data_IF_147334382500
#
_entry.id   IF_147334382500
#
_cell.length_a   1.000
_cell.length_b   1.000
_cell.length_c   1.000
_cell.angle_alpha   90.00
_cell.angle_beta   90.00
_cell.angle_gamma   90.00
#
_symmetry.space_group_name_H-M   'P 1'
#
loop_
_entity.id
_entity.type
_entity.pdbx_description
1 polymer ?
2 non-polymer ?
3 non-polymer ?
4 water ?
#
# COMPACT_ATOMS: atom_id res chain seq x y z
N UNK A 34 -1.59 -7.70 -4.73
CA UNK A 34 -1.43 -6.78 -3.55
C UNK A 34 -0.19 -6.91 -2.65
N UNK A 35 0.47 -5.75 -2.43
CA UNK A 35 1.64 -5.62 -1.55
C UNK A 35 1.80 -4.19 -1.08
N UNK A 36 2.40 -4.02 0.08
CA UNK A 36 2.47 -2.72 0.68
C UNK A 36 3.87 -2.23 0.52
N UNK A 37 4.04 -1.19 -0.28
CA UNK A 37 5.39 -0.83 -0.67
C UNK A 37 6.28 -0.29 0.46
N UNK A 38 5.70 0.22 1.55
CA UNK A 38 6.48 0.33 2.86
C UNK A 38 6.82 -0.95 3.70
N UNK A 39 6.19 -2.14 3.52
CA UNK A 39 6.81 -3.34 4.13
C UNK A 39 7.92 -3.87 3.32
N UNK A 40 8.59 -3.12 2.49
CA UNK A 40 9.59 -3.76 1.63
C UNK A 40 10.67 -4.64 2.35
N UNK A 41 11.08 -4.17 3.51
CA UNK A 41 11.93 -4.91 4.44
C UNK A 41 11.53 -6.40 4.62
N UNK A 42 10.22 -6.76 4.67
CA UNK A 42 9.74 -8.16 4.36
C UNK A 42 10.01 -8.91 3.03
N UNK A 43 10.42 -8.28 1.94
CA UNK A 43 10.50 -9.02 0.70
C UNK A 43 11.95 -8.99 0.44
N UNK A 44 12.75 -8.55 1.41
CA UNK A 44 14.17 -8.55 1.24
C UNK A 44 14.66 -9.88 1.85
N UNK A 45 15.48 -10.66 1.14
CA UNK A 45 16.09 -11.90 1.59
C UNK A 45 17.60 -11.81 1.72
N UNK A 46 18.08 -11.46 2.91
CA UNK A 46 19.56 -11.34 3.14
C UNK A 46 20.13 -12.69 2.83
N UNK A 47 21.25 -12.80 2.15
CA UNK A 47 21.82 -14.01 1.98
C UNK A 47 21.45 -14.76 0.73
N UNK A 48 20.31 -14.46 0.05
CA UNK A 48 19.92 -15.26 -1.11
C UNK A 48 20.67 -14.79 -2.36
N UNK A 49 21.20 -15.70 -3.14
CA UNK A 49 21.97 -15.35 -4.39
C UNK A 49 21.01 -15.17 -5.60
N UNK A 50 21.54 -14.65 -6.71
CA UNK A 50 20.74 -14.50 -7.96
C UNK A 50 20.11 -15.82 -8.27
N UNK A 51 20.94 -16.83 -8.28
CA UNK A 51 20.63 -18.15 -8.69
C UNK A 51 19.54 -18.83 -7.88
N UNK A 52 19.71 -18.92 -6.56
CA UNK A 52 18.55 -19.11 -5.61
C UNK A 52 17.23 -18.46 -5.93
N UNK A 53 17.24 -17.19 -6.26
CA UNK A 53 16.03 -16.46 -6.43
C UNK A 53 15.42 -16.82 -7.80
N UNK A 54 16.31 -17.13 -8.76
CA UNK A 54 15.89 -17.39 -10.12
C UNK A 54 15.24 -18.72 -10.00
N UNK A 55 15.79 -19.66 -9.21
CA UNK A 55 15.20 -20.98 -9.05
C UNK A 55 13.85 -20.91 -8.31
N UNK A 56 13.81 -20.18 -7.16
CA UNK A 56 12.52 -19.98 -6.42
C UNK A 56 11.46 -19.37 -7.34
N UNK A 57 11.84 -18.36 -8.11
CA UNK A 57 10.79 -17.61 -8.90
C UNK A 57 10.41 -18.30 -10.20
N UNK A 58 11.29 -19.19 -10.68
CA UNK A 58 11.04 -20.06 -11.87
C UNK A 58 10.07 -21.24 -11.60
N UNK A 59 9.78 -21.55 -10.34
CA UNK A 59 8.97 -22.68 -10.02
C UNK A 59 7.63 -22.52 -10.73
N UNK A 60 6.98 -23.61 -11.03
CA UNK A 60 5.91 -23.37 -12.00
C UNK A 60 4.64 -22.83 -11.42
N UNK A 61 4.45 -22.98 -10.12
CA UNK A 61 3.23 -22.43 -9.50
C UNK A 61 3.32 -20.95 -9.10
N UNK A 62 4.39 -20.26 -9.48
CA UNK A 62 4.61 -18.92 -9.04
C UNK A 62 3.97 -18.10 -10.15
N UNK A 63 3.21 -17.07 -9.79
CA UNK A 63 2.60 -16.32 -10.82
C UNK A 63 3.28 -15.05 -11.30
N UNK A 64 2.92 -14.70 -12.52
CA UNK A 64 3.42 -13.54 -13.12
C UNK A 64 3.25 -12.30 -12.17
N UNK A 65 4.30 -11.44 -12.08
CA UNK A 65 4.24 -10.26 -11.22
C UNK A 65 4.64 -10.55 -9.78
N UNK A 66 5.03 -11.80 -9.44
CA UNK A 66 5.67 -12.05 -8.14
C UNK A 66 7.14 -11.69 -8.18
N UNK A 67 7.74 -11.21 -7.04
CA UNK A 67 9.09 -10.66 -6.98
C UNK A 67 9.58 -10.66 -5.58
N UNK A 68 10.91 -10.52 -5.45
CA UNK A 68 11.57 -10.37 -4.17
C UNK A 68 12.76 -9.43 -4.38
N UNK A 69 13.45 -9.06 -3.27
CA UNK A 69 14.69 -8.31 -3.26
C UNK A 69 15.81 -9.05 -2.48
N UNK A 70 17.08 -8.85 -2.89
CA UNK A 70 18.19 -9.58 -2.38
C UNK A 70 19.49 -8.77 -2.71
N UNK A 71 20.60 -9.24 -2.20
CA UNK A 71 21.86 -8.61 -2.39
C UNK A 71 22.19 -8.74 -3.89
N UNK A 72 22.66 -7.66 -4.49
CA UNK A 72 22.98 -7.70 -5.86
C UNK A 72 24.32 -8.29 -5.90
N UNK A 73 24.77 -8.80 -6.98
CA UNK A 73 26.14 -9.27 -6.93
C UNK A 73 27.09 -8.09 -7.20
N UNK A 74 26.60 -6.86 -7.41
CA UNK A 74 27.56 -5.76 -7.54
C UNK A 74 27.74 -5.38 -6.08
N UNK A 75 29.00 -5.39 -5.61
CA UNK A 75 29.21 -5.06 -4.13
C UNK A 75 28.42 -3.84 -3.60
N UNK A 76 27.63 -4.04 -2.56
CA UNK A 76 27.08 -2.85 -1.94
C UNK A 76 25.64 -2.62 -2.29
N UNK A 77 25.24 -3.05 -3.49
CA UNK A 77 23.88 -2.84 -4.02
C UNK A 77 22.87 -3.94 -3.70
N UNK A 78 21.57 -3.66 -4.02
CA UNK A 78 20.42 -4.61 -4.04
C UNK A 78 19.89 -4.91 -5.49
N UNK A 79 19.11 -6.02 -5.65
CA UNK A 79 18.46 -6.32 -6.93
C UNK A 79 17.05 -6.81 -6.74
N UNK A 80 16.29 -6.71 -7.80
CA UNK A 80 14.93 -7.06 -7.76
C UNK A 80 14.87 -8.22 -8.67
N UNK A 81 14.18 -9.27 -8.28
CA UNK A 81 14.02 -10.44 -9.15
C UNK A 81 12.54 -10.69 -9.31
N UNK A 82 12.08 -10.85 -10.55
CA UNK A 82 10.62 -10.81 -10.82
C UNK A 82 10.17 -11.89 -11.85
N UNK A 83 9.14 -12.71 -11.53
CA UNK A 83 8.57 -13.70 -12.50
C UNK A 83 7.70 -12.94 -13.42
N UNK A 84 8.13 -12.82 -14.69
CA UNK A 84 7.51 -11.82 -15.66
C UNK A 84 6.77 -12.42 -16.92
N UNK A 85 7.06 -13.71 -17.20
CA UNK A 85 6.37 -14.48 -18.19
C UNK A 85 6.44 -16.07 -17.88
N UNK A 86 5.52 -16.85 -18.53
CA UNK A 86 5.53 -18.30 -18.50
C UNK A 86 6.22 -18.85 -19.73
N UNK A 87 6.08 -18.30 -20.93
CA UNK A 87 6.97 -18.71 -22.04
C UNK A 87 8.14 -17.73 -22.26
N UNK A 88 9.23 -18.19 -22.88
CA UNK A 88 10.28 -17.26 -23.25
C UNK A 88 11.07 -16.94 -22.01
N UNK A 89 11.70 -15.77 -21.92
CA UNK A 89 12.40 -15.51 -20.72
C UNK A 89 11.41 -15.36 -19.54
N UNK A 90 11.51 -16.26 -18.57
CA UNK A 90 10.56 -16.29 -17.44
C UNK A 90 10.87 -15.37 -16.25
N UNK A 91 12.14 -15.35 -15.81
CA UNK A 91 12.57 -14.45 -14.66
C UNK A 91 13.51 -13.27 -15.10
N UNK A 92 13.17 -12.03 -14.69
CA UNK A 92 14.07 -10.88 -14.89
C UNK A 92 14.80 -10.45 -13.59
N UNK A 93 16.04 -9.91 -13.76
CA UNK A 93 16.86 -9.34 -12.70
C UNK A 93 17.23 -7.87 -12.88
N UNK A 94 16.92 -7.07 -11.85
CA UNK A 94 17.22 -5.67 -11.94
C UNK A 94 18.23 -5.14 -10.95
N UNK A 95 19.29 -4.52 -11.42
CA UNK A 95 20.14 -3.85 -10.43
C UNK A 95 19.45 -2.55 -9.85
N UNK A 96 19.44 -2.40 -8.52
CA UNK A 96 19.04 -1.11 -7.91
C UNK A 96 20.23 -0.36 -7.32
N UNK A 97 20.48 0.84 -7.87
CA UNK A 97 21.72 1.53 -7.49
C UNK A 97 21.45 2.60 -6.56
N UNK A 98 22.11 2.52 -5.43
CA UNK A 98 22.03 3.61 -4.43
C UNK A 98 22.90 4.81 -4.82
N UNK A 99 22.33 5.99 -4.76
CA UNK A 99 23.14 7.20 -4.88
C UNK A 99 23.99 7.51 -3.64
N UNK A 100 24.55 8.72 -3.61
CA UNK A 100 25.35 9.12 -2.47
C UNK A 100 24.33 9.94 -1.71
N UNK A 101 24.32 9.94 -0.36
CA UNK A 101 23.37 10.93 0.27
C UNK A 101 23.81 12.47 0.16
N UNK A 102 22.86 13.39 0.29
CA UNK A 102 23.09 14.85 0.00
C UNK A 102 24.03 15.29 1.13
N UNK A 103 25.16 15.97 0.82
CA UNK A 103 26.12 16.45 1.90
C UNK A 103 25.44 17.19 3.02
N UNK A 104 24.75 18.27 2.69
CA UNK A 104 23.79 18.77 3.65
C UNK A 104 23.75 17.97 4.92
N UNK A 105 23.55 16.66 4.79
CA UNK A 105 23.23 15.83 5.95
C UNK A 105 21.74 15.71 6.01
N UNK A 106 21.10 16.32 5.04
CA UNK A 106 19.63 16.28 4.89
C UNK A 106 19.12 15.25 3.84
N UNK A 107 19.98 14.30 3.43
CA UNK A 107 19.68 13.31 2.35
C UNK A 107 18.68 12.16 2.64
N UNK A 108 19.24 10.96 2.57
CA UNK A 108 18.51 9.76 2.16
C UNK A 108 18.93 9.73 0.66
N UNK A 109 19.84 8.79 0.35
CA UNK A 109 20.38 8.54 -0.96
C UNK A 109 19.24 8.09 -1.81
N UNK A 110 19.20 8.54 -3.05
CA UNK A 110 18.14 8.06 -3.94
C UNK A 110 18.45 6.63 -4.47
N UNK A 111 17.43 6.00 -5.11
CA UNK A 111 17.61 4.68 -5.75
C UNK A 111 17.20 4.72 -7.20
N UNK A 112 17.91 3.94 -7.99
CA UNK A 112 17.86 4.03 -9.45
C UNK A 112 17.64 2.65 -10.00
N UNK A 113 16.67 2.54 -10.87
CA UNK A 113 16.62 1.33 -11.73
C UNK A 113 16.19 1.75 -13.13
N UNK A 114 17.09 1.52 -14.12
CA UNK A 114 16.84 1.89 -15.57
C UNK A 114 17.42 3.26 -16.00
N UNK A 115 16.94 4.34 -15.44
CA UNK A 115 17.32 5.65 -15.89
C UNK A 115 16.30 6.36 -15.05
N UNK A 116 15.40 5.53 -14.52
CA UNK A 116 14.46 5.93 -13.51
C UNK A 116 14.97 6.04 -12.08
N UNK A 117 14.97 7.26 -11.59
CA UNK A 117 15.36 7.58 -10.23
C UNK A 117 14.16 7.86 -9.38
N UNK A 118 14.30 7.67 -8.08
CA UNK A 118 13.23 7.59 -7.14
C UNK A 118 13.91 7.94 -5.86
N UNK A 119 13.21 8.76 -5.11
CA UNK A 119 13.87 9.27 -3.91
C UNK A 119 13.95 8.10 -2.91
N UNK A 120 13.19 7.01 -3.11
CA UNK A 120 13.54 5.85 -2.25
C UNK A 120 12.91 4.61 -2.76
N UNK A 121 13.01 3.57 -1.96
CA UNK A 121 12.43 2.27 -2.33
C UNK A 121 10.88 2.13 -2.34
N UNK A 122 10.23 2.60 -1.22
CA UNK A 122 8.75 2.63 -1.35
C UNK A 122 8.28 3.23 -2.74
N UNK A 123 8.94 4.33 -3.16
CA UNK A 123 8.43 5.02 -4.32
C UNK A 123 8.79 4.22 -5.56
N UNK A 124 10.03 3.75 -5.62
CA UNK A 124 10.45 2.88 -6.69
C UNK A 124 9.43 1.68 -6.90
N UNK A 125 9.07 1.02 -5.81
CA UNK A 125 8.32 -0.21 -5.90
C UNK A 125 6.90 0.11 -6.28
N UNK A 126 6.38 1.24 -5.78
CA UNK A 126 5.03 1.65 -6.16
C UNK A 126 4.93 2.03 -7.68
N UNK A 127 5.84 2.87 -8.19
CA UNK A 127 5.93 3.16 -9.63
C UNK A 127 5.74 1.86 -10.43
N UNK A 128 6.41 0.75 -10.07
CA UNK A 128 6.22 -0.39 -10.95
C UNK A 128 5.02 -1.27 -10.72
N UNK A 129 4.07 -0.88 -9.86
CA UNK A 129 2.80 -1.55 -9.79
C UNK A 129 2.05 -1.38 -11.13
N UNK A 130 2.06 -0.15 -11.66
CA UNK A 130 1.31 0.19 -12.84
C UNK A 130 2.18 0.29 -14.07
N UNK A 131 3.49 0.43 -13.96
CA UNK A 131 4.29 0.40 -15.19
C UNK A 131 4.92 -0.99 -15.42
N UNK A 132 5.24 -1.36 -16.67
CA UNK A 132 5.91 -2.65 -16.97
C UNK A 132 7.40 -2.65 -16.71
N UNK A 133 7.97 -3.72 -16.17
CA UNK A 133 9.47 -3.80 -16.16
C UNK A 133 10.04 -4.26 -17.51
N UNK A 134 10.03 -5.52 -17.86
CA UNK A 134 10.41 -5.87 -19.19
C UNK A 134 9.11 -6.45 -19.81
N UNK A 135 8.52 -7.49 -19.25
CA UNK A 135 7.20 -7.96 -19.72
C UNK A 135 6.07 -7.91 -18.68
N UNK A 136 6.30 -7.42 -17.46
CA UNK A 136 5.23 -7.41 -16.40
C UNK A 136 5.40 -6.39 -15.36
N UNK A 137 4.51 -6.43 -14.39
CA UNK A 137 4.40 -5.35 -13.42
C UNK A 137 4.50 -5.98 -12.02
N UNK A 138 5.06 -5.32 -11.02
CA UNK A 138 5.10 -5.86 -9.62
C UNK A 138 3.71 -6.09 -9.19
N UNK A 139 3.36 -7.27 -8.72
CA UNK A 139 1.99 -7.60 -8.25
C UNK A 139 1.82 -8.17 -6.80
N UNK A 140 2.71 -9.09 -6.42
CA UNK A 140 2.65 -9.73 -5.07
C UNK A 140 4.06 -10.06 -4.65
N UNK A 141 4.36 -9.95 -3.37
CA UNK A 141 5.71 -10.26 -2.91
C UNK A 141 5.88 -11.75 -2.75
N UNK A 142 6.97 -12.32 -3.25
CA UNK A 142 7.32 -13.71 -2.98
C UNK A 142 7.34 -14.21 -1.49
N UNK A 143 6.59 -15.26 -1.23
CA UNK A 143 6.76 -15.96 0.07
C UNK A 143 7.24 -17.41 -0.28
N UNK A 144 8.22 -17.99 0.41
CA UNK A 144 8.49 -19.45 0.20
C UNK A 144 7.23 -20.33 0.47
N UNK A 145 6.96 -21.32 -0.41
CA UNK A 145 5.82 -22.12 -0.07
C UNK A 145 6.26 -23.13 1.01
N UNK A 146 5.22 -23.58 1.71
CA UNK A 146 5.23 -24.39 2.87
C UNK A 146 5.18 -25.86 2.52
N UNK A 147 6.04 -26.66 3.10
CA UNK A 147 5.95 -28.05 2.88
C UNK A 147 5.51 -28.84 4.16
N UNK A 148 5.34 -28.24 5.34
CA UNK A 148 4.79 -29.00 6.50
C UNK A 148 4.15 -28.04 7.54
N UNK A 149 3.09 -28.43 8.19
CA UNK A 149 2.61 -27.69 9.32
C UNK A 149 2.97 -28.54 10.50
N UNK A 150 3.69 -27.95 11.45
CA UNK A 150 4.15 -28.71 12.63
C UNK A 150 3.56 -27.99 13.84
N UNK A 151 3.41 -28.73 14.94
CA UNK A 151 3.27 -28.08 16.22
C UNK A 151 4.41 -28.57 17.13
N UNK A 152 5.01 -27.65 17.85
CA UNK A 152 6.21 -27.88 18.64
C UNK A 152 5.84 -28.62 19.89
N UNK A 153 6.62 -29.67 20.15
CA UNK A 153 6.44 -30.47 21.33
C UNK A 153 7.33 -30.05 22.53
N UNK A 154 8.29 -29.11 22.39
CA UNK A 154 9.18 -28.64 23.53
C UNK A 154 9.65 -27.21 23.29
N UNK A 155 9.76 -26.37 24.33
CA UNK A 155 10.30 -25.03 24.15
C UNK A 155 11.71 -25.14 23.56
N UNK A 156 12.01 -24.36 22.53
CA UNK A 156 13.37 -24.20 21.94
C UNK A 156 13.81 -22.73 22.11
N UNK A 157 14.98 -22.49 22.69
CA UNK A 157 15.39 -21.11 22.96
C UNK A 157 16.51 -20.75 21.98
N UNK A 158 17.26 -21.76 21.52
CA UNK A 158 18.22 -21.49 20.48
C UNK A 158 19.65 -21.29 20.90
N UNK A 159 20.58 -21.57 20.01
CA UNK A 159 21.99 -21.37 20.34
C UNK A 159 22.67 -20.48 19.24
N UNK A 160 22.05 -20.18 18.11
CA UNK A 160 22.76 -19.44 17.05
C UNK A 160 21.78 -18.39 16.59
N UNK A 161 22.27 -17.34 15.95
CA UNK A 161 21.36 -16.23 15.59
C UNK A 161 20.49 -16.67 14.44
N UNK A 162 20.92 -17.71 13.74
CA UNK A 162 20.12 -18.19 12.67
C UNK A 162 19.03 -19.19 13.16
N UNK A 163 18.99 -19.54 14.45
CA UNK A 163 17.92 -20.45 14.95
C UNK A 163 16.56 -19.76 15.06
N UNK A 164 15.41 -20.45 15.05
CA UNK A 164 14.13 -19.78 15.32
C UNK A 164 13.51 -20.16 16.70
N UNK A 165 13.67 -19.38 17.76
CA UNK A 165 12.99 -19.88 19.04
C UNK A 165 11.46 -20.16 19.04
N UNK A 166 11.01 -21.07 19.86
CA UNK A 166 9.54 -21.32 19.85
C UNK A 166 9.04 -22.08 21.10
N UNK A 167 7.78 -21.97 21.35
CA UNK A 167 7.20 -22.42 22.58
C UNK A 167 6.57 -23.75 22.30
N UNK A 168 6.35 -24.51 23.36
CA UNK A 168 5.81 -25.86 23.24
C UNK A 168 4.43 -25.51 22.94
N UNK A 169 3.87 -26.18 21.94
CA UNK A 169 2.48 -25.95 21.51
C UNK A 169 2.36 -24.96 20.35
N UNK A 170 3.42 -24.34 19.96
CA UNK A 170 3.29 -23.34 18.94
C UNK A 170 3.36 -23.98 17.53
N UNK A 171 2.44 -23.52 16.68
CA UNK A 171 2.28 -23.89 15.31
C UNK A 171 3.31 -23.17 14.38
N UNK A 172 3.92 -23.90 13.44
CA UNK A 172 4.95 -23.31 12.59
C UNK A 172 4.82 -23.93 11.23
N UNK A 173 5.28 -23.22 10.20
CA UNK A 173 5.21 -23.74 8.79
C UNK A 173 6.62 -24.12 8.43
N UNK A 174 6.83 -25.37 8.03
CA UNK A 174 8.15 -25.75 7.63
C UNK A 174 8.25 -25.34 6.16
N UNK A 175 9.42 -24.81 5.73
CA UNK A 175 9.68 -24.39 4.31
C UNK A 175 10.80 -25.13 3.68
N UNK A 176 11.56 -25.86 4.45
CA UNK A 176 12.66 -26.51 3.83
C UNK A 176 13.31 -27.37 4.88
N UNK A 177 13.73 -28.56 4.44
CA UNK A 177 14.34 -29.55 5.28
C UNK A 177 15.86 -29.52 5.05
N UNK A 178 16.48 -28.53 5.71
CA UNK A 178 17.85 -28.08 5.47
C UNK A 178 18.89 -29.21 5.63
N UNK A 179 18.77 -29.94 6.75
CA UNK A 179 19.45 -31.20 6.84
C UNK A 179 18.56 -32.13 7.66
N UNK A 180 19.03 -33.34 7.92
CA UNK A 180 18.30 -34.27 8.80
C UNK A 180 17.77 -33.85 10.16
N UNK A 181 18.53 -33.08 10.91
CA UNK A 181 18.07 -32.78 12.26
C UNK A 181 17.49 -31.43 12.44
N UNK A 182 17.64 -30.58 11.41
CA UNK A 182 17.30 -29.20 11.52
C UNK A 182 16.66 -28.70 10.26
N UNK A 183 15.52 -28.05 10.43
CA UNK A 183 14.70 -27.62 9.30
C UNK A 183 14.47 -26.14 9.37
N UNK A 184 14.20 -25.56 8.23
CA UNK A 184 13.92 -24.16 8.14
C UNK A 184 12.45 -23.96 8.39
N UNK A 185 12.14 -23.14 9.40
CA UNK A 185 10.73 -22.85 9.74
C UNK A 185 10.31 -21.36 9.72
N UNK A 186 9.02 -21.09 9.53
CA UNK A 186 8.45 -19.76 9.62
C UNK A 186 7.33 -19.69 10.66
N UNK A 187 7.25 -18.64 11.45
CA UNK A 187 6.21 -18.57 12.53
C UNK A 187 5.06 -17.59 12.12
N UNK A 188 4.01 -17.53 12.91
CA UNK A 188 2.92 -16.56 12.67
C UNK A 188 3.42 -15.11 12.27
N UNK A 189 4.46 -14.58 12.88
CA UNK A 189 4.89 -13.23 12.60
C UNK A 189 5.74 -13.22 11.37
N UNK A 190 5.90 -14.33 10.67
CA UNK A 190 6.73 -14.27 9.46
C UNK A 190 8.22 -14.55 9.62
N UNK A 191 8.79 -14.58 10.84
CA UNK A 191 10.23 -14.83 11.08
C UNK A 191 10.70 -16.31 10.80
N UNK A 192 11.87 -16.46 10.26
CA UNK A 192 12.30 -17.75 9.79
C UNK A 192 13.64 -18.10 10.47
N UNK A 193 13.95 -19.41 10.56
CA UNK A 193 15.22 -19.89 11.05
C UNK A 193 15.11 -21.37 11.25
N UNK A 194 16.12 -21.90 12.00
CA UNK A 194 16.29 -23.37 12.09
C UNK A 194 15.58 -23.83 13.35
N UNK A 195 14.83 -24.95 13.30
CA UNK A 195 14.30 -25.59 14.46
C UNK A 195 14.84 -27.00 14.45
N UNK A 196 14.89 -27.64 15.63
CA UNK A 196 15.20 -29.07 15.59
C UNK A 196 13.99 -30.00 15.11
N UNK A 197 14.21 -30.83 14.08
CA UNK A 197 13.12 -31.74 13.69
C UNK A 197 12.55 -32.45 14.93
N UNK A 198 13.38 -32.85 15.87
CA UNK A 198 12.77 -33.67 16.93
C UNK A 198 12.00 -32.90 18.02
N UNK A 199 11.86 -31.56 17.92
CA UNK A 199 11.15 -30.79 18.89
C UNK A 199 9.89 -30.36 18.23
N UNK A 200 9.55 -31.01 17.15
CA UNK A 200 8.33 -30.55 16.45
C UNK A 200 7.62 -31.80 16.01
N UNK A 201 6.28 -31.79 15.97
CA UNK A 201 5.45 -32.96 15.49
C UNK A 201 4.70 -32.64 14.16
N UNK A 202 5.14 -33.21 13.02
CA UNK A 202 4.43 -33.02 11.75
C UNK A 202 2.92 -33.27 11.90
N UNK A 203 2.09 -32.40 11.35
CA UNK A 203 0.63 -32.74 11.16
C UNK A 203 0.31 -33.85 10.12
N UNK B 34 -8.03 -1.14 4.66
CA UNK B 34 -6.62 -1.15 4.14
C UNK B 34 -6.69 0.12 3.33
N UNK B 35 -5.56 0.77 3.00
CA UNK B 35 -5.64 1.82 2.00
C UNK B 35 -4.24 1.85 1.46
N UNK B 36 -4.11 2.42 0.27
CA UNK B 36 -2.91 2.64 -0.40
C UNK B 36 -2.51 4.16 -0.26
N UNK B 37 -1.51 4.46 0.58
CA UNK B 37 -1.09 5.81 0.86
C UNK B 37 -0.75 6.53 -0.45
N UNK B 38 -0.35 5.75 -1.44
CA UNK B 38 -0.08 6.42 -2.71
C UNK B 38 -1.29 6.86 -3.49
N UNK B 39 -2.48 6.47 -3.07
CA UNK B 39 -3.70 6.79 -3.84
C UNK B 39 -4.42 7.92 -3.17
N UNK B 40 -3.70 8.84 -2.55
CA UNK B 40 -4.29 9.83 -1.63
C UNK B 40 -5.24 10.82 -2.41
N UNK B 41 -4.93 11.15 -3.66
CA UNK B 41 -5.90 11.90 -4.45
C UNK B 41 -7.33 11.31 -4.32
N UNK B 42 -7.51 9.99 -4.42
CA UNK B 42 -8.88 9.42 -4.40
C UNK B 42 -9.57 9.61 -3.05
N UNK B 43 -8.81 9.96 -2.01
CA UNK B 43 -9.48 10.31 -0.77
C UNK B 43 -9.34 11.76 -0.35
N UNK B 44 -8.94 12.61 -1.31
CA UNK B 44 -9.08 14.05 -1.10
C UNK B 44 -10.31 14.73 -1.74
N UNK B 45 -11.14 15.28 -0.89
CA UNK B 45 -12.39 15.83 -1.29
C UNK B 45 -12.32 17.42 -1.48
N UNK B 46 -11.96 17.89 -2.69
CA UNK B 46 -11.75 19.32 -2.65
C UNK B 46 -13.16 20.01 -2.61
N UNK B 47 -13.22 21.22 -2.05
CA UNK B 47 -14.50 21.86 -1.89
C UNK B 47 -15.31 21.39 -0.64
N UNK B 48 -15.06 20.21 -0.04
CA UNK B 48 -15.83 19.82 1.13
C UNK B 48 -15.42 20.65 2.37
N UNK B 49 -16.40 21.25 3.03
CA UNK B 49 -16.12 22.10 4.22
C UNK B 49 -15.81 21.25 5.43
N UNK B 50 -15.22 21.89 6.44
CA UNK B 50 -14.76 21.20 7.64
C UNK B 50 -15.95 20.66 8.39
N UNK B 51 -17.07 21.25 8.09
CA UNK B 51 -18.18 21.01 8.92
C UNK B 51 -19.00 19.81 8.38
N UNK B 52 -19.07 19.74 7.05
CA UNK B 52 -19.63 18.63 6.30
C UNK B 52 -18.82 17.39 6.58
N UNK B 53 -17.51 17.52 6.38
CA UNK B 53 -16.66 16.42 6.79
C UNK B 53 -16.94 16.11 8.25
N UNK B 54 -17.45 17.03 9.01
CA UNK B 54 -17.60 16.72 10.43
C UNK B 54 -18.76 15.80 10.65
N UNK B 55 -19.81 16.09 9.93
CA UNK B 55 -21.04 15.34 10.08
C UNK B 55 -20.91 13.96 9.31
N UNK B 56 -20.69 14.02 7.97
CA UNK B 56 -20.24 12.86 7.18
C UNK B 56 -19.58 11.78 8.01
N UNK B 57 -18.48 12.05 8.69
CA UNK B 57 -17.82 11.01 9.47
C UNK B 57 -18.30 10.82 10.89
N UNK B 58 -19.42 11.46 11.21
CA UNK B 58 -19.94 11.50 12.58
C UNK B 58 -20.99 10.43 12.71
N UNK B 59 -21.64 10.13 11.59
CA UNK B 59 -22.57 9.02 11.45
C UNK B 59 -22.14 7.82 12.32
N UNK B 60 -23.07 7.24 13.18
CA UNK B 60 -22.59 6.08 14.09
C UNK B 60 -22.19 4.71 13.42
N UNK B 61 -22.75 4.43 12.23
CA UNK B 61 -22.30 3.35 11.34
C UNK B 61 -20.86 3.54 10.87
N UNK B 62 -20.50 4.69 10.26
CA UNK B 62 -19.05 5.08 10.04
C UNK B 62 -18.11 4.53 11.13
N UNK B 63 -17.24 3.59 10.75
CA UNK B 63 -16.45 2.86 11.75
C UNK B 63 -15.21 3.61 12.18
N UNK B 64 -14.69 3.22 13.32
CA UNK B 64 -13.53 3.93 13.80
C UNK B 64 -12.34 3.75 12.84
N UNK B 65 -11.61 4.84 12.58
CA UNK B 65 -10.34 4.72 11.88
C UNK B 65 -10.45 5.13 10.45
N UNK B 66 -11.64 5.62 10.04
CA UNK B 66 -11.96 6.07 8.67
C UNK B 66 -11.57 7.52 8.62
N UNK B 67 -11.20 8.01 7.43
CA UNK B 67 -10.66 9.34 7.25
C UNK B 67 -10.76 9.83 5.86
N UNK B 68 -10.65 11.14 5.73
CA UNK B 68 -10.59 11.78 4.42
C UNK B 68 -9.68 12.98 4.54
N UNK B 69 -9.46 13.57 3.39
CA UNK B 69 -8.65 14.78 3.27
C UNK B 69 -9.39 15.91 2.55
N UNK B 70 -9.02 17.13 2.91
CA UNK B 70 -9.68 18.26 2.27
C UNK B 70 -8.88 19.54 2.42
N UNK B 71 -9.45 20.58 1.86
CA UNK B 71 -8.92 21.93 2.00
C UNK B 71 -9.00 22.44 3.46
N UNK B 72 -7.85 22.88 4.01
CA UNK B 72 -7.81 23.54 5.32
C UNK B 72 -8.31 24.96 5.15
N UNK B 73 -8.56 25.63 6.24
CA UNK B 73 -9.05 27.10 6.10
C UNK B 73 -7.79 27.90 6.34
N UNK B 74 -6.78 27.32 6.99
CA UNK B 74 -5.41 27.77 6.76
C UNK B 74 -5.20 27.79 5.18
N UNK B 75 -4.96 28.99 4.61
CA UNK B 75 -5.07 29.06 3.12
C UNK B 75 -3.94 28.38 2.47
N UNK B 76 -4.26 27.58 1.45
CA UNK B 76 -3.27 26.74 0.72
C UNK B 76 -2.88 25.43 1.40
N UNK B 77 -3.56 25.03 2.49
CA UNK B 77 -3.15 23.81 3.19
C UNK B 77 -4.19 22.63 2.99
N UNK B 78 -3.86 21.49 3.60
CA UNK B 78 -4.82 20.45 3.74
C UNK B 78 -5.14 20.18 5.18
N UNK B 79 -6.33 19.60 5.36
CA UNK B 79 -6.69 18.99 6.64
C UNK B 79 -7.03 17.49 6.58
N UNK B 80 -6.80 16.78 7.66
CA UNK B 80 -7.08 15.39 7.64
C UNK B 80 -8.12 15.32 8.75
N UNK B 81 -9.31 14.88 8.40
CA UNK B 81 -10.35 14.60 9.36
C UNK B 81 -10.52 13.06 9.67
N UNK B 82 -10.46 12.60 10.91
CA UNK B 82 -10.52 11.17 11.22
C UNK B 82 -11.62 10.89 12.29
N UNK B 83 -12.48 9.87 12.05
CA UNK B 83 -13.35 9.21 13.07
C UNK B 83 -12.53 8.32 14.03
N UNK B 84 -12.45 8.70 15.33
CA UNK B 84 -11.45 8.17 16.26
C UNK B 84 -11.94 7.56 17.59
N UNK B 85 -13.17 7.91 17.96
CA UNK B 85 -13.87 7.23 19.06
C UNK B 85 -15.39 7.10 18.76
N UNK B 86 -16.10 6.26 19.56
CA UNK B 86 -17.58 6.18 19.45
C UNK B 86 -18.33 7.08 20.45
N UNK B 87 -17.83 7.14 21.68
CA UNK B 87 -18.18 8.30 22.54
C UNK B 87 -16.97 9.11 22.98
N UNK B 88 -17.17 10.43 22.92
CA UNK B 88 -16.21 11.42 23.43
C UNK B 88 -15.96 12.44 22.34
N UNK B 89 -14.71 12.87 22.23
CA UNK B 89 -14.26 13.60 21.02
C UNK B 89 -14.23 12.61 19.80
N UNK B 90 -15.18 12.87 18.88
CA UNK B 90 -15.68 11.88 17.94
C UNK B 90 -14.88 11.87 16.64
N UNK B 91 -15.05 12.96 15.90
CA UNK B 91 -14.28 13.35 14.72
C UNK B 91 -13.21 14.45 15.09
N UNK B 92 -11.90 14.13 14.91
CA UNK B 92 -10.76 15.08 14.89
C UNK B 92 -10.32 15.63 13.55
N UNK B 93 -9.72 16.81 13.58
CA UNK B 93 -9.34 17.41 12.34
C UNK B 93 -7.90 17.71 12.61
N UNK B 94 -7.00 17.50 11.63
CA UNK B 94 -5.62 17.98 11.75
C UNK B 94 -5.15 18.86 10.57
N UNK B 95 -4.12 19.69 10.80
CA UNK B 95 -3.65 20.53 9.72
C UNK B 95 -2.44 19.84 9.22
N UNK B 96 -2.36 19.74 7.89
CA UNK B 96 -1.14 19.22 7.22
C UNK B 96 -0.56 20.45 6.54
N UNK B 97 0.58 20.93 7.04
CA UNK B 97 1.23 22.04 6.36
C UNK B 97 2.41 21.69 5.50
N UNK B 98 2.52 22.36 4.40
CA UNK B 98 3.52 22.10 3.45
C UNK B 98 4.69 23.10 3.71
N UNK B 99 5.91 22.60 3.86
CA UNK B 99 7.07 23.41 3.87
C UNK B 99 7.40 24.05 2.55
N UNK B 100 8.61 24.57 2.47
CA UNK B 100 9.04 25.24 1.28
C UNK B 100 9.86 24.24 0.44
N UNK B 101 9.75 24.25 -0.92
CA UNK B 101 10.61 23.28 -1.67
C UNK B 101 12.13 23.46 -1.33
N UNK B 102 13.00 22.43 -1.47
CA UNK B 102 14.48 22.57 -1.15
C UNK B 102 15.26 23.60 -1.99
N UNK B 103 16.01 24.49 -1.33
CA UNK B 103 16.60 25.74 -1.90
C UNK B 103 17.43 25.65 -3.18
N UNK B 104 18.12 24.53 -3.38
CA UNK B 104 19.00 24.32 -4.52
C UNK B 104 18.20 23.64 -5.62
N UNK B 105 16.90 23.48 -5.36
CA UNK B 105 15.99 22.94 -6.36
C UNK B 105 15.89 21.43 -6.51
N UNK B 106 16.33 20.66 -5.50
CA UNK B 106 16.66 19.22 -5.70
C UNK B 106 15.72 18.19 -5.11
N UNK B 107 14.88 18.67 -4.18
CA UNK B 107 13.94 17.84 -3.45
C UNK B 107 12.70 18.71 -3.40
N UNK B 108 11.55 18.02 -3.28
CA UNK B 108 10.21 18.55 -3.11
C UNK B 108 9.95 18.91 -1.65
N UNK B 109 8.93 19.76 -1.44
CA UNK B 109 8.62 20.29 -0.12
C UNK B 109 8.01 19.22 0.75
N UNK B 110 8.44 19.12 2.00
CA UNK B 110 7.89 18.23 3.02
C UNK B 110 6.52 18.66 3.54
N UNK B 111 5.89 17.84 4.39
CA UNK B 111 4.61 18.17 5.02
C UNK B 111 4.71 17.79 6.51
N UNK B 112 3.80 18.30 7.36
CA UNK B 112 3.86 18.20 8.82
C UNK B 112 2.52 18.17 9.38
N UNK B 113 2.31 17.34 10.39
CA UNK B 113 1.05 17.27 11.18
C UNK B 113 1.52 17.00 12.63
N UNK B 114 0.68 17.26 13.64
CA UNK B 114 1.18 17.23 15.04
C UNK B 114 2.50 18.11 15.09
N UNK B 115 3.69 17.50 15.19
CA UNK B 115 4.93 18.25 15.03
C UNK B 115 5.93 17.51 14.16
N UNK B 116 5.48 16.36 13.67
CA UNK B 116 6.23 15.40 12.86
C UNK B 116 6.34 15.81 11.35
N UNK B 117 7.48 15.56 10.73
CA UNK B 117 7.75 16.02 9.35
C UNK B 117 7.94 14.88 8.37
N UNK B 118 7.43 15.02 7.14
CA UNK B 118 7.53 13.87 6.26
C UNK B 118 8.02 14.28 4.91
N UNK B 119 8.75 13.40 4.31
CA UNK B 119 9.18 13.86 2.89
C UNK B 119 7.95 14.19 1.95
N UNK B 120 6.76 13.59 2.27
CA UNK B 120 5.57 13.51 1.37
C UNK B 120 4.33 12.92 2.09
N UNK B 121 3.17 13.21 1.53
CA UNK B 121 1.90 12.75 2.05
C UNK B 121 1.83 11.21 2.21
N UNK B 122 2.28 10.40 1.16
CA UNK B 122 2.28 8.92 1.33
C UNK B 122 2.95 8.51 2.62
N UNK B 123 4.14 9.08 2.92
CA UNK B 123 4.92 8.60 4.05
C UNK B 123 4.16 9.03 5.32
N UNK B 124 3.60 10.26 5.29
CA UNK B 124 2.73 10.77 6.32
C UNK B 124 1.62 9.80 6.53
N UNK B 125 0.82 9.50 5.51
CA UNK B 125 -0.30 8.55 5.75
C UNK B 125 0.15 7.15 6.26
N UNK B 126 1.28 6.67 5.78
CA UNK B 126 1.72 5.34 6.20
C UNK B 126 2.14 5.32 7.69
N UNK B 127 2.63 6.49 8.11
CA UNK B 127 3.11 6.62 9.45
C UNK B 127 1.95 6.38 10.43
N UNK B 128 0.82 7.06 10.26
CA UNK B 128 -0.23 6.82 11.19
C UNK B 128 -1.14 5.60 10.90
N UNK B 129 -0.64 4.59 10.17
CA UNK B 129 -1.31 3.26 10.25
C UNK B 129 -0.96 2.58 11.53
N UNK B 130 0.31 2.62 11.92
CA UNK B 130 0.82 1.88 13.09
C UNK B 130 0.77 2.65 14.44
N UNK B 131 0.63 3.97 14.38
CA UNK B 131 0.91 4.82 15.53
C UNK B 131 -0.33 5.71 15.58
N UNK B 132 -0.82 6.11 16.76
CA UNK B 132 -2.09 6.90 16.83
C UNK B 132 -1.96 8.41 16.70
N UNK B 133 -3.04 9.02 16.24
CA UNK B 133 -3.24 10.48 16.26
C UNK B 133 -3.74 10.95 17.62
N UNK B 134 -5.01 11.33 17.75
CA UNK B 134 -5.49 11.59 19.08
C UNK B 134 -5.81 10.23 19.76
N UNK B 135 -6.91 9.66 19.31
CA UNK B 135 -7.48 8.42 19.89
C UNK B 135 -7.19 7.18 19.08
N UNK B 136 -7.29 7.24 17.74
CA UNK B 136 -7.21 6.08 16.88
C UNK B 136 -6.13 6.18 15.78
N UNK B 137 -5.70 5.04 15.22
CA UNK B 137 -4.91 4.96 13.99
C UNK B 137 -5.76 5.08 12.74
N UNK B 138 -5.11 5.46 11.64
CA UNK B 138 -5.72 5.45 10.25
C UNK B 138 -5.94 4.02 9.68
N UNK B 139 -7.18 3.71 9.27
CA UNK B 139 -7.54 2.40 8.81
C UNK B 139 -8.23 2.33 7.41
N UNK B 140 -9.16 3.24 7.10
CA UNK B 140 -9.91 3.11 5.91
C UNK B 140 -10.35 4.45 5.29
N UNK B 141 -10.04 4.67 4.00
CA UNK B 141 -10.45 5.85 3.24
C UNK B 141 -11.95 5.95 3.31
N UNK B 142 -12.48 7.15 3.37
CA UNK B 142 -13.91 7.30 3.50
C UNK B 142 -14.33 7.32 2.08
N UNK B 143 -15.52 6.78 1.75
CA UNK B 143 -16.14 6.91 0.39
C UNK B 143 -17.54 7.41 0.60
N UNK B 144 -18.14 8.13 -0.36
CA UNK B 144 -19.54 8.49 -0.17
C UNK B 144 -20.45 7.23 -0.33
N UNK B 145 -21.53 7.08 0.52
CA UNK B 145 -22.41 5.88 0.44
C UNK B 145 -23.31 6.04 -0.77
N UNK B 146 -23.74 4.90 -1.31
CA UNK B 146 -24.46 4.81 -2.55
C UNK B 146 -25.91 4.93 -2.26
N UNK B 147 -26.68 5.70 -3.02
CA UNK B 147 -28.16 5.83 -2.71
C UNK B 147 -29.08 5.20 -3.79
N UNK B 148 -28.52 4.94 -4.99
CA UNK B 148 -29.21 4.20 -6.03
C UNK B 148 -28.12 3.70 -6.91
N UNK B 149 -28.39 2.55 -7.51
CA UNK B 149 -27.60 2.11 -8.66
C UNK B 149 -28.43 2.46 -9.83
N UNK B 150 -27.82 2.81 -10.92
CA UNK B 150 -28.67 3.16 -12.06
C UNK B 150 -27.95 2.72 -13.34
N UNK B 151 -28.66 2.66 -14.45
CA UNK B 151 -28.02 2.52 -15.78
C UNK B 151 -28.50 3.63 -16.73
N UNK B 152 -27.61 4.06 -17.61
CA UNK B 152 -27.84 5.20 -18.48
C UNK B 152 -28.80 4.76 -19.56
N UNK B 153 -29.81 5.61 -19.88
CA UNK B 153 -30.72 5.35 -20.97
C UNK B 153 -30.34 6.10 -22.23
N UNK B 154 -29.38 7.02 -22.16
CA UNK B 154 -28.98 7.85 -23.37
C UNK B 154 -27.59 8.35 -23.07
N UNK B 155 -26.73 8.43 -24.09
CA UNK B 155 -25.38 8.91 -24.02
C UNK B 155 -25.42 10.40 -23.67
N UNK B 156 -24.55 10.83 -22.75
CA UNK B 156 -24.46 12.20 -22.17
C UNK B 156 -23.03 12.66 -22.31
N UNK B 157 -22.74 13.56 -23.22
CA UNK B 157 -21.32 13.97 -23.36
C UNK B 157 -20.91 15.20 -22.43
N UNK B 158 -21.86 15.94 -21.90
CA UNK B 158 -21.57 17.02 -20.92
C UNK B 158 -21.33 18.43 -21.43
N UNK B 159 -21.69 19.44 -20.62
CA UNK B 159 -21.34 20.83 -20.99
C UNK B 159 -20.36 21.43 -19.95
N UNK B 160 -20.30 20.88 -18.78
CA UNK B 160 -19.49 21.55 -17.77
C UNK B 160 -18.46 20.53 -17.21
N UNK B 161 -17.28 21.06 -16.88
CA UNK B 161 -16.19 20.38 -16.21
C UNK B 161 -16.70 19.57 -15.06
N UNK B 162 -17.75 20.05 -14.42
CA UNK B 162 -18.39 19.42 -13.25
C UNK B 162 -19.49 18.42 -13.61
N UNK B 163 -19.77 18.30 -14.91
CA UNK B 163 -20.58 17.18 -15.35
C UNK B 163 -19.78 15.84 -15.37
N UNK B 164 -20.45 14.74 -15.07
CA UNK B 164 -19.97 13.37 -15.36
C UNK B 164 -20.48 12.81 -16.81
N UNK B 165 -19.63 12.88 -17.87
CA UNK B 165 -20.02 12.32 -19.20
C UNK B 165 -20.18 10.78 -19.09
N UNK B 166 -21.17 10.17 -19.74
CA UNK B 166 -21.33 8.69 -19.68
C UNK B 166 -22.10 8.14 -20.90
N UNK B 167 -22.09 6.82 -21.03
CA UNK B 167 -22.53 6.14 -22.25
C UNK B 167 -23.94 5.58 -22.09
N UNK B 168 -24.76 5.56 -23.13
CA UNK B 168 -25.96 4.76 -23.04
C UNK B 168 -25.57 3.37 -22.56
N UNK B 169 -26.43 2.78 -21.76
CA UNK B 169 -26.05 1.52 -21.15
C UNK B 169 -25.09 1.51 -19.97
N UNK B 170 -24.44 2.64 -19.64
CA UNK B 170 -23.46 2.59 -18.58
C UNK B 170 -24.07 2.51 -17.17
N UNK B 171 -23.38 1.74 -16.31
CA UNK B 171 -23.73 1.53 -14.92
C UNK B 171 -23.03 2.63 -14.06
N UNK B 172 -23.81 3.25 -13.16
CA UNK B 172 -23.38 4.36 -12.34
C UNK B 172 -23.95 4.17 -10.97
N UNK B 173 -23.22 4.69 -9.96
CA UNK B 173 -23.69 4.76 -8.57
C UNK B 173 -24.11 6.21 -8.28
N UNK B 174 -25.31 6.42 -7.79
CA UNK B 174 -25.74 7.76 -7.37
C UNK B 174 -25.47 8.10 -5.89
N UNK B 175 -24.66 9.16 -5.65
CA UNK B 175 -24.42 9.69 -4.25
C UNK B 175 -25.33 10.84 -3.77
N UNK B 176 -25.94 11.60 -4.67
CA UNK B 176 -26.69 12.76 -4.15
C UNK B 176 -27.69 13.17 -5.15
N UNK B 177 -28.93 13.15 -4.72
CA UNK B 177 -29.96 13.76 -5.50
C UNK B 177 -29.80 15.28 -5.41
N UNK B 178 -28.82 15.82 -6.15
CA UNK B 178 -28.40 17.19 -5.96
C UNK B 178 -29.53 18.23 -6.08
N UNK B 179 -30.17 18.29 -7.21
CA UNK B 179 -31.43 19.00 -7.32
C UNK B 179 -32.35 18.03 -8.10
N UNK B 180 -33.63 18.35 -8.20
CA UNK B 180 -34.60 17.49 -8.86
C UNK B 180 -34.03 16.94 -10.12
N UNK B 181 -33.52 17.81 -10.97
CA UNK B 181 -33.05 17.38 -12.32
C UNK B 181 -31.61 16.90 -12.59
N UNK B 182 -30.72 16.96 -11.59
CA UNK B 182 -29.27 16.73 -11.75
C UNK B 182 -28.82 16.16 -10.44
N UNK B 183 -28.16 15.02 -10.60
CA UNK B 183 -27.84 14.10 -9.51
C UNK B 183 -26.37 13.89 -9.54
N UNK B 184 -25.77 13.69 -8.38
CA UNK B 184 -24.36 13.53 -8.38
C UNK B 184 -24.03 12.02 -8.53
N UNK B 185 -23.09 11.73 -9.42
CA UNK B 185 -22.84 10.35 -9.69
C UNK B 185 -21.37 9.96 -9.66
N UNK B 186 -21.18 8.67 -9.32
CA UNK B 186 -19.83 8.00 -9.42
C UNK B 186 -19.83 6.88 -10.46
N UNK B 187 -18.85 6.93 -11.36
CA UNK B 187 -18.72 5.86 -12.33
C UNK B 187 -17.72 4.71 -11.84
N UNK B 188 -17.19 3.89 -12.80
CA UNK B 188 -16.54 2.63 -12.41
C UNK B 188 -15.16 2.94 -11.89
N UNK B 189 -14.40 3.73 -12.70
CA UNK B 189 -13.07 4.35 -12.32
C UNK B 189 -12.96 5.19 -11.03
N UNK B 190 -14.04 5.23 -10.23
CA UNK B 190 -14.33 6.33 -9.32
C UNK B 190 -14.44 7.84 -9.70
N UNK B 191 -14.41 8.30 -10.98
CA UNK B 191 -14.66 9.76 -11.27
C UNK B 191 -16.08 10.20 -10.86
N UNK B 192 -16.22 11.34 -10.18
CA UNK B 192 -17.61 11.86 -9.85
C UNK B 192 -18.03 13.13 -10.66
N UNK B 193 -19.31 13.48 -10.61
CA UNK B 193 -19.75 14.72 -11.28
C UNK B 193 -21.23 14.59 -11.53
N UNK B 194 -21.90 15.57 -12.20
CA UNK B 194 -23.38 15.57 -12.29
C UNK B 194 -23.82 14.94 -13.63
N UNK B 195 -24.98 14.30 -13.52
CA UNK B 195 -25.71 13.63 -14.60
C UNK B 195 -27.13 14.07 -14.44
N UNK B 196 -27.93 14.05 -15.58
CA UNK B 196 -29.35 14.46 -15.64
C UNK B 196 -30.26 13.35 -15.25
N UNK B 197 -31.11 13.52 -14.24
CA UNK B 197 -32.04 12.49 -13.83
C UNK B 197 -32.71 11.73 -15.01
N UNK B 198 -33.19 12.43 -16.02
CA UNK B 198 -33.89 11.78 -17.16
C UNK B 198 -33.04 10.93 -18.12
N UNK B 199 -31.70 10.97 -18.03
CA UNK B 199 -30.86 10.09 -18.83
C UNK B 199 -30.45 8.84 -18.05
N UNK B 200 -31.26 8.40 -17.08
CA UNK B 200 -30.76 7.35 -16.25
C UNK B 200 -31.94 6.59 -15.67
N UNK B 201 -31.80 5.28 -15.40
CA UNK B 201 -32.90 4.56 -14.73
C UNK B 201 -32.41 3.73 -13.48
N UNK B 202 -33.19 3.69 -12.39
CA UNK B 202 -32.77 3.16 -11.06
C UNK B 202 -32.88 1.60 -11.02
N UNK B 203 -31.86 0.92 -10.43
CA UNK B 203 -31.68 -0.50 -9.93
C UNK B 203 -31.01 -1.62 -10.76
#
# INVERSE_FOLDING_TARGET
MGSSHHHHHHSSGLVPRGSHMASMTGGQQMTTNGFDPFEWRSFYFPGMSREEAHKLLGEPQVSIGTFLMRDSSRPGEYSLTVREADEGNAVCHYLIERGEPKEDGTAAAGVKIANQSFPDIPALLNHFKMRVLTEASLLAAYKKPIIEVVVGTFKFTGERETDLPFEQGERLEILSKTNQDWWEARNALGTTGLVPANYVQIQMEFHNDRTSKGASQSSIGSSGGGAERFSSASTSSDNIELQPRLPAKAKVTFDRVPNAYDPTQLRVKKGQTVLVTQKMSNGMYKAELDGQIGSVPHTYLRFTAVSE
MGSSHHHHHHSSGLVPRGSHMASMTGGQQMTTNGFDPFEWRSFYFPGMSREEAHKLLGEPQVSIGTFLMRDSSRPGEYSLTVREADEGNAVCHYLIERGEPKEDGTAAAGVKIANQSFPDIPALLNHFKMRVLTEASLLAAYKKPIIEVVVGTFKFTGERETDLPFEQGERLEILSKTNQDWWEARNALGTTGLVPANYVQIQMEFHNDRTSKGASQSSIGSSGGGAERFSSASTSSDNIELQPRLPAKAKVTFDRVPNAYDPTQLRVKKGQTVLVTQKMSNGMYKAELDGQIGSVPHTYLRFTAVSE
#
